data_IF_715222536124
#
_entry.id   IF_715222536124
#
_cell.length_a   1.000
_cell.length_b   1.000
_cell.length_c   1.000
_cell.angle_alpha   90.00
_cell.angle_beta   90.00
_cell.angle_gamma   90.00
#
_symmetry.space_group_name_H-M   'P 1'
#
loop_
_entity.id
_entity.type
_entity.pdbx_description
1 polymer ?
#
# COMPACT_ATOMS: atom_id res chain seq x y z
N UNK A 1 -23.58 17.44 5.72
CA UNK A 1 -21.97 17.49 6.04
C UNK A 1 -21.38 17.90 4.86
N UNK A 2 -19.97 17.76 4.83
CA UNK A 2 -19.47 18.16 3.73
C UNK A 2 -18.89 16.64 3.67
N UNK A 3 -18.99 15.91 2.01
CA UNK A 3 -18.49 15.36 1.49
C UNK A 3 -17.09 15.65 1.09
N UNK A 4 -16.29 14.64 1.77
CA UNK A 4 -14.82 14.40 2.32
C UNK A 4 -14.60 13.37 0.85
N UNK A 5 -13.44 13.87 0.26
CA UNK A 5 -12.67 12.75 -0.89
C UNK A 5 -11.39 12.27 0.05
N UNK A 6 -11.44 10.86 0.03
CA UNK A 6 -9.96 10.22 0.35
C UNK A 6 -8.76 9.84 -0.58
N UNK A 7 -8.20 9.52 -0.77
CA UNK A 7 -7.73 9.39 -1.75
C UNK A 7 -6.71 8.37 -1.01
N UNK A 8 -6.36 7.23 -1.72
CA UNK A 8 -5.05 6.54 -0.99
C UNK A 8 -4.50 5.68 -1.97
N UNK A 9 -2.64 5.90 -1.97
CA UNK A 9 -2.23 4.74 -2.79
C UNK A 9 -2.48 3.22 -2.52
N UNK A 10 -2.65 2.82 -3.36
CA UNK A 10 -2.75 0.81 -3.23
C UNK A 10 -1.60 0.47 -3.85
N UNK A 11 -0.78 -0.64 -3.13
CA UNK A 11 -0.22 -1.38 -4.30
C UNK A 11 -0.57 -3.08 -3.98
N UNK A 12 -0.57 -3.55 -5.34
CA UNK A 12 -0.81 -5.00 -5.07
C UNK A 12 0.42 -5.45 -5.97
N UNK A 13 0.52 -7.15 -5.54
CA UNK A 13 1.87 -7.45 -5.74
C UNK A 13 1.34 -8.82 -5.81
N UNK A 14 2.48 -9.86 -6.79
CA UNK A 14 2.16 -11.32 -7.11
C UNK A 14 2.59 -11.58 -5.03
N UNK A 15 1.75 -12.65 -5.01
CA UNK A 15 1.83 -13.35 -4.00
C UNK A 15 1.41 -14.60 -4.01
N UNK A 16 2.43 -15.48 -4.32
CA UNK A 16 2.80 -17.33 -5.00
C UNK A 16 1.76 -17.32 -6.07
N UNK A 17 0.31 -17.78 -5.87
CA UNK A 17 -0.43 -18.33 -6.82
C UNK A 17 -1.33 -16.79 -7.22
N UNK A 18 -1.77 -15.99 -5.89
CA UNK A 18 -2.85 -14.97 -5.69
C UNK A 18 -1.85 -13.74 -5.96
N UNK A 19 -2.62 -13.15 -5.20
CA UNK A 19 -2.07 -11.17 -5.34
C UNK A 19 -2.11 -11.01 -3.51
N UNK A 20 -1.18 -9.81 -3.68
CA UNK A 20 -1.12 -9.26 -2.03
C UNK A 20 -1.41 -8.20 -2.33
N UNK A 21 -2.35 -7.37 -1.47
CA UNK A 21 -2.76 -5.85 -1.69
C UNK A 21 -2.48 -5.09 -0.38
N UNK A 22 -1.72 -4.04 -0.26
CA UNK A 22 -2.02 -2.84 0.98
C UNK A 22 -2.15 -1.29 0.72
N UNK A 23 -2.28 -0.66 1.66
CA UNK A 23 -2.21 0.86 1.63
C UNK A 23 -1.24 1.42 2.70
N UNK A 24 0.12 1.95 2.22
CA UNK A 24 0.84 2.40 2.82
C UNK A 24 0.70 3.31 3.46
N UNK A 25 0.32 4.16 3.74
CA UNK A 25 -0.55 5.05 4.68
C UNK A 25 -1.40 4.68 5.95
N UNK A 26 -2.23 3.27 5.62
CA UNK A 26 -3.64 2.90 6.36
C UNK A 26 -2.81 1.40 6.92
N UNK A 27 -1.92 2.04 7.94
CA UNK A 27 -0.97 0.72 8.79
C UNK A 27 -2.25 -0.41 8.70
N UNK A 28 -1.64 -1.82 8.34
CA UNK A 28 -2.58 -2.92 8.83
C UNK A 28 -4.05 -2.99 7.96
N UNK A 29 -4.18 -2.05 7.01
CA UNK A 29 -4.99 -2.87 5.92
C UNK A 29 -4.41 -3.12 4.47
N UNK A 30 -4.57 -4.82 5.08
CA UNK A 30 -3.64 -5.76 3.94
C UNK A 30 -4.85 -6.84 3.02
N UNK A 31 -4.95 -7.14 2.06
CA UNK A 31 -6.28 -8.08 1.73
C UNK A 31 -4.95 -9.26 0.68
N UNK A 32 -5.62 -10.25 0.47
CA UNK A 32 -5.57 -10.78 -0.49
C UNK A 32 -6.51 -10.96 -1.60
N UNK A 33 -6.37 -11.75 -2.99
CA UNK A 33 -7.28 -12.49 -3.58
C UNK A 33 -6.53 -12.98 -5.10
N UNK A 34 -7.01 -13.86 -5.59
CA UNK A 34 -6.92 -15.33 -6.47
C UNK A 34 -6.59 -13.94 -8.03
N UNK A 35 -6.76 -12.71 -8.31
CA UNK A 35 -6.63 -12.07 -9.55
C UNK A 35 -6.70 -10.43 -9.24
N UNK A 36 -5.76 -9.84 -9.38
CA UNK A 36 -5.66 -8.10 -9.41
C UNK A 36 -7.04 -7.62 -8.93
N UNK A 37 -8.32 -8.22 -9.85
CA UNK A 37 -9.20 -7.44 -9.69
C UNK A 37 -10.29 -8.15 -8.34
N UNK A 38 -9.59 -8.87 -8.07
CA UNK A 38 -10.19 -9.53 -6.71
C UNK A 38 -9.47 -8.54 -5.55
N UNK A 39 -8.67 -8.38 -5.49
CA UNK A 39 -7.63 -7.99 -4.89
C UNK A 39 -7.82 -6.73 -4.95
N UNK A 40 -8.17 -5.73 -5.55
CA UNK A 40 -8.39 -4.40 -5.72
C UNK A 40 -9.64 -4.21 -4.88
N UNK A 41 -10.86 -5.07 -5.42
CA UNK A 41 -12.15 -5.21 -5.02
C UNK A 41 -12.49 -5.06 -3.34
N UNK A 42 -11.16 -6.09 -2.74
CA UNK A 42 -11.10 -6.61 -1.50
C UNK A 42 -10.45 -5.37 -1.04
N UNK A 43 -9.58 -4.75 -1.60
CA UNK A 43 -8.67 -3.49 -0.59
C UNK A 43 -9.68 -2.17 -0.96
N UNK A 44 -10.44 -2.16 -1.67
CA UNK A 44 -12.04 -1.32 -1.76
C UNK A 44 -12.29 -1.06 -0.11
N UNK A 45 -12.64 -2.24 -0.02
CA UNK A 45 -13.67 -2.95 1.14
C UNK A 45 -12.84 -2.34 2.43
N UNK A 46 -11.60 -2.82 2.75
CA UNK A 46 -10.96 -3.14 3.37
C UNK A 46 -10.87 -1.27 4.05
N UNK A 47 -10.13 -0.62 2.58
CA UNK A 47 -9.96 0.90 3.09
C UNK A 47 -11.35 1.82 3.56
N UNK A 48 -12.39 1.47 3.10
CA UNK A 48 -13.76 2.11 3.59
C UNK A 48 -13.84 1.50 4.91
N UNK A 49 -14.02 0.57 5.42
CA UNK A 49 -14.10 -0.27 6.79
C UNK A 49 -13.34 0.16 7.54
N UNK A 50 -11.62 0.26 7.31
CA UNK A 50 -10.62 1.23 8.38
C UNK A 50 -11.25 2.64 8.52
N UNK A 51 -11.53 3.63 7.29
CA UNK A 51 -11.90 4.55 7.78
C UNK A 51 -12.96 4.84 8.31
N UNK A 52 -14.19 4.00 8.01
CA UNK A 52 -15.23 4.23 8.93
C UNK A 52 -14.66 3.97 10.48
N UNK A 53 -14.35 3.15 10.62
CA UNK A 53 -13.66 3.23 12.38
C UNK A 53 -13.24 4.30 12.63
N UNK A 54 -11.86 4.58 11.80
CA UNK A 54 -11.39 6.01 12.28
C UNK A 54 -12.39 6.89 12.83
N UNK A 55 -12.72 7.34 11.94
CA UNK A 55 -14.37 8.29 11.99
C UNK A 55 -15.32 8.00 13.13
N UNK A 56 -15.70 7.17 13.49
CA UNK A 56 -16.45 6.44 14.51
C UNK A 56 -15.63 6.15 15.83
N UNK A 57 -14.13 6.67 15.62
CA UNK A 57 -13.21 6.94 17.11
C UNK A 57 -13.32 8.09 17.12
N UNK A 58 -13.69 9.29 16.53
CA UNK A 58 -12.94 10.27 16.15
C UNK A 58 -11.41 10.59 16.23
N UNK A 59 -10.70 9.44 15.28
CA UNK A 59 -9.36 9.49 15.01
C UNK A 59 -9.08 10.42 13.84
N UNK A 60 -7.96 10.77 13.46
CA UNK A 60 -7.87 11.54 11.71
C UNK A 60 -7.95 10.41 11.13
N UNK A 61 -7.77 10.16 10.04
CA UNK A 61 -8.08 9.59 8.70
C UNK A 61 -6.49 9.97 8.46
N UNK A 62 -5.72 9.46 8.24
CA UNK A 62 -3.98 9.26 7.85
C UNK A 62 -4.24 9.68 6.24
N UNK A 63 -3.48 10.83 5.90
CA UNK A 63 -3.71 11.56 4.44
C UNK A 63 -2.00 11.60 3.55
N UNK A 64 -1.93 11.65 2.57
CA UNK A 64 -0.68 11.61 1.91
C UNK A 64 -0.46 13.10 1.76
N UNK A 65 -0.98 14.32 2.55
CA UNK A 65 -1.04 15.55 2.17
C UNK A 65 0.40 16.04 2.51
N UNK A 66 1.43 16.29 1.61
CA UNK A 66 2.39 17.23 1.03
C UNK A 66 3.57 15.94 1.34
N UNK A 67 3.46 15.10 0.50
CA UNK A 67 4.20 13.99 0.46
C UNK A 67 4.51 13.70 -1.01
N UNK A 68 5.72 12.98 -0.87
CA UNK A 68 5.94 12.51 -2.84
C UNK A 68 6.52 11.15 -2.79
N UNK A 69 6.27 11.04 -4.00
CA UNK A 69 6.36 9.22 -4.13
C UNK A 69 7.47 9.43 -5.18
N UNK A 70 8.37 7.68 -4.71
CA UNK A 70 9.62 7.90 -5.75
C UNK A 70 9.94 7.06 -5.81
N UNK A 71 9.31 6.68 -7.43
CA UNK A 71 9.91 5.14 -7.90
C UNK A 71 11.29 5.08 -8.61
N UNK A 72 12.17 4.06 -7.63
CA UNK A 72 13.48 4.03 -8.47
C UNK A 72 13.73 2.64 -8.62
N UNK A 73 14.59 2.46 -9.59
CA UNK A 73 15.37 1.00 -10.16
C UNK A 73 16.63 1.06 -10.79
N UNK A 74 17.33 0.03 -10.37
CA UNK A 74 18.81 0.11 -10.44
C UNK A 74 19.24 -1.33 -10.71
N UNK A 75 20.32 -0.90 -11.72
CA UNK A 75 20.91 -2.56 -11.85
C UNK A 75 21.71 -2.92 -10.99
N UNK A 76 22.04 -3.80 -10.58
CA UNK A 76 22.98 -4.36 -10.22
C UNK A 76 23.84 -5.09 -10.77
N UNK A 77 25.35 -4.73 -10.60
CA UNK A 77 26.63 -4.91 -11.80
C UNK A 77 27.15 -5.32 -10.56
N UNK A 78 28.01 -6.82 -10.84
CA UNK A 78 28.55 -8.00 -10.56
C UNK A 78 29.84 -7.20 -10.04
N UNK A 79 30.21 -5.85 -10.11
CA UNK A 79 31.19 -5.30 -9.71
C UNK A 79 31.56 -4.81 -8.22
N UNK A 80 30.48 -4.83 -7.62
CA UNK A 80 30.46 -4.37 -5.97
C UNK A 80 30.41 -5.70 -5.05
N UNK A 81 30.86 -6.90 -5.33
CA UNK A 81 31.23 -7.87 -4.68
C UNK A 81 33.08 -8.40 -4.47
N UNK A 82 33.10 -7.68 -4.58
CA UNK A 82 34.87 -7.54 -4.79
C UNK A 82 35.64 -6.50 -3.75
N UNK A 83 35.37 -6.54 -2.84
CA UNK A 83 36.45 -6.55 -1.89
C UNK A 83 36.34 -6.97 -0.47
N UNK A 84 36.48 -7.52 0.22
CA UNK A 84 36.94 -8.24 2.23
C UNK A 84 37.53 -9.33 2.07
N UNK A 85 38.57 -9.44 1.67
CA UNK A 85 39.66 -10.98 1.84
C UNK A 85 40.75 -9.66 1.95
N UNK A 86 41.20 -9.43 3.00
CA UNK A 86 42.98 -8.49 3.26
C UNK A 86 43.00 -9.49 5.11
#
# INVERSE_FOLDING_TARGET
>A
MKDTIYTFRIMVEKDGKGYHGFVPTLKGVHTCGKTIEETKRNLDEAIQCHVEGLLKDGEVVPRDEESFEFVRSFVASKSSLRSVHA
#
